data_IF_650490044129
#
_entry.id   IF_650490044129
#
_cell.length_a   1.000
_cell.length_b   1.000
_cell.length_c   1.000
_cell.angle_alpha   90.00
_cell.angle_beta   90.00
_cell.angle_gamma   90.00
#
_symmetry.space_group_name_H-M   'P 1'
#
loop_
_entity.id
_entity.type
_entity.pdbx_description
1 polymer ?
#
# COMPACT_ATOMS: atom_id res chain seq x y z
N UNK A 1 4.85 -14.56 22.83
CA UNK A 1 4.12 -15.24 22.17
C UNK A 1 4.51 -14.89 20.77
N UNK A 2 4.68 -16.63 19.73
CA UNK A 2 4.78 -15.90 18.62
C UNK A 2 3.44 -15.90 18.07
N UNK A 3 2.70 -14.75 17.56
CA UNK A 3 1.71 -14.40 16.94
C UNK A 3 1.94 -15.30 15.53
N UNK A 4 1.42 -16.22 15.12
CA UNK A 4 1.41 -16.81 13.96
C UNK A 4 0.05 -15.67 13.00
N UNK A 5 0.81 -15.22 11.73
CA UNK A 5 0.12 -14.43 11.18
C UNK A 5 -1.15 -15.13 10.74
N UNK A 6 -2.65 -14.61 11.16
CA UNK A 6 -3.78 -14.81 10.28
C UNK A 6 -3.52 -14.93 8.71
N UNK A 7 -4.06 -15.99 8.49
CA UNK A 7 -3.85 -17.02 7.29
C UNK A 7 -5.09 -15.85 6.05
N UNK A 8 -5.98 -15.29 6.52
CA UNK A 8 -6.22 -14.12 5.90
C UNK A 8 -5.69 -13.09 5.57
N UNK A 9 -5.03 -12.38 6.34
CA UNK A 9 -4.18 -11.28 6.31
C UNK A 9 -2.76 -11.56 5.50
N UNK A 10 -1.79 -12.68 5.62
CA UNK A 10 -1.49 -13.37 4.64
C UNK A 10 -1.89 -13.25 3.58
N UNK A 11 -3.08 -14.17 3.34
CA UNK A 11 -3.29 -13.84 1.70
C UNK A 11 -3.92 -12.67 1.24
N UNK A 12 -4.16 -11.72 1.92
CA UNK A 12 -4.58 -10.40 1.25
C UNK A 12 -3.48 -9.26 1.12
N UNK A 13 -2.09 -9.78 1.87
CA UNK A 13 -0.50 -9.31 1.72
C UNK A 13 -0.46 -9.61 0.63
N UNK A 14 -0.25 -11.06 0.64
CA UNK A 14 0.50 -11.39 -0.56
C UNK A 14 -0.54 -11.22 -1.77
N UNK A 15 -1.99 -10.92 -2.10
CA UNK A 15 -2.61 -10.26 -3.15
C UNK A 15 -2.18 -8.92 -3.10
N UNK A 16 -1.68 -8.14 -2.73
CA UNK A 16 -1.44 -7.22 -2.80
C UNK A 16 -0.23 -6.58 -3.48
N UNK A 17 0.89 -7.61 -2.80
CA UNK A 17 2.21 -8.01 -3.51
C UNK A 17 1.92 -8.18 -4.77
N UNK A 18 1.30 -9.24 -5.20
CA UNK A 18 1.08 -9.67 -6.98
C UNK A 18 0.64 -7.94 -7.67
N UNK A 19 -0.39 -7.22 -6.84
CA UNK A 19 -1.10 -6.71 -7.49
C UNK A 19 0.38 -5.19 -7.78
N UNK A 20 1.43 -4.77 -6.63
CA UNK A 20 2.25 -3.91 -7.07
C UNK A 20 3.12 -4.33 -7.89
N UNK A 21 3.53 -5.90 -7.77
CA UNK A 21 4.29 -6.14 -9.05
C UNK A 21 3.70 -5.99 -10.56
N UNK A 22 2.34 -6.09 -10.91
CA UNK A 22 1.28 -5.64 -11.86
C UNK A 22 1.56 -4.32 -11.91
N UNK A 23 1.06 -3.47 -10.99
CA UNK A 23 0.97 -2.39 -11.21
C UNK A 23 2.36 -1.49 -11.95
N UNK A 24 3.65 -1.44 -10.89
CA UNK A 24 5.43 -1.36 -11.73
C UNK A 24 5.66 -1.56 -12.53
N UNK A 25 4.68 -2.94 -13.69
CA UNK A 25 5.04 -3.28 -14.64
C UNK A 25 4.40 -2.71 -15.78
N UNK A 26 2.85 -1.77 -15.35
CA UNK A 26 2.92 -0.99 -16.40
C UNK A 26 3.55 0.66 -17.18
N UNK A 27 3.35 0.46 -17.95
CA UNK A 27 3.72 2.10 -18.83
C UNK A 27 2.93 3.36 -18.48
N UNK A 28 3.83 4.39 -18.96
CA UNK A 28 3.40 5.71 -18.24
C UNK A 28 1.63 6.18 -19.17
N UNK A 29 1.18 6.01 -18.85
CA UNK A 29 0.19 6.81 -19.53
C UNK A 29 -1.58 5.98 -19.15
N UNK A 30 -1.82 4.74 -18.98
CA UNK A 30 -3.26 4.38 -18.44
C UNK A 30 -2.97 3.20 -17.43
N UNK A 31 -3.38 3.30 -16.02
CA UNK A 31 -4.13 2.76 -14.98
C UNK A 31 -5.06 1.55 -15.66
N UNK A 32 -5.43 0.54 -15.62
CA UNK A 32 -6.36 0.03 -15.95
C UNK A 32 -7.53 -0.34 -15.03
N UNK A 33 -8.67 -0.58 -15.55
CA UNK A 33 -9.78 -0.31 -14.73
C UNK A 33 -10.02 -1.47 -13.52
N UNK A 34 -9.35 -2.64 -14.37
CA UNK A 34 -9.46 -3.68 -13.49
C UNK A 34 -8.20 -3.43 -12.19
N UNK A 35 -7.50 -3.47 -12.52
CA UNK A 35 -6.16 -3.00 -11.50
C UNK A 35 -6.69 -2.01 -10.16
N UNK A 36 -7.29 -1.10 -11.09
CA UNK A 36 -8.24 -0.01 -9.75
C UNK A 36 -8.85 -0.95 -8.97
N UNK A 37 -10.22 -1.31 -9.71
CA UNK A 37 -11.06 -2.27 -9.03
C UNK A 37 -10.58 -2.98 -7.99
N UNK A 38 -9.20 -3.98 -8.50
CA UNK A 38 -8.79 -5.02 -7.65
C UNK A 38 -7.97 -4.23 -6.31
N UNK A 39 -7.14 -3.53 -6.52
CA UNK A 39 -6.85 -2.42 -5.81
C UNK A 39 -7.94 -1.81 -4.38
N UNK A 40 -9.07 -1.82 -4.60
CA UNK A 40 -10.51 -1.06 -4.13
C UNK A 40 -11.19 -2.15 -3.21
N UNK A 41 -11.36 -3.20 -3.69
CA UNK A 41 -11.56 -5.05 -3.13
C UNK A 41 -10.60 -4.56 -1.97
N UNK A 42 -8.81 -5.20 -2.18
CA UNK A 42 -8.12 -5.62 -1.52
C UNK A 42 -8.34 -4.22 -0.39
N UNK A 43 -8.49 -3.08 -0.63
CA UNK A 43 -8.67 -1.82 0.62
C UNK A 43 -9.68 -1.83 1.41
N UNK A 44 -10.67 -2.53 0.77
CA UNK A 44 -11.83 -3.19 1.35
C UNK A 44 -11.83 -4.33 2.38
N UNK A 45 -11.15 -5.60 1.81
CA UNK A 45 -10.81 -6.57 2.49
C UNK A 45 -9.65 -5.90 3.62
N UNK A 46 -8.84 -5.57 3.49
CA UNK A 46 -7.55 -5.52 4.50
C UNK A 46 -8.09 -4.67 5.59
N UNK A 47 -9.46 -3.83 5.51
CA UNK A 47 -10.04 -2.92 6.28
C UNK A 47 -11.51 -3.94 6.89
N UNK A 48 -11.97 -4.90 6.30
CA UNK A 48 -12.70 -5.93 7.08
C UNK A 48 -11.87 -6.35 7.93
N UNK A 49 -10.55 -7.38 7.72
CA UNK A 49 -10.25 -7.50 8.43
C UNK A 49 -9.56 -6.95 10.06
N UNK A 50 -9.21 -5.86 9.92
CA UNK A 50 -9.20 -4.23 10.49
C UNK A 50 -10.27 -4.58 11.73
N UNK A 51 -11.68 -4.26 11.10
CA UNK A 51 -12.93 -4.53 11.77
C UNK A 51 -13.24 -5.75 12.63
N UNK A 52 -12.98 -6.64 11.88
CA UNK A 52 -13.39 -8.34 12.62
C UNK A 52 -11.66 -8.04 13.71
N UNK A 53 -11.03 -7.24 13.93
CA UNK A 53 -9.82 -7.71 15.10
C UNK A 53 -8.95 -8.58 14.60
N UNK A 54 -8.99 -9.21 13.53
CA UNK A 54 -7.59 -9.79 12.65
C UNK A 54 -6.40 -9.21 13.14
N UNK A 55 -6.21 -7.92 12.66
CA UNK A 55 -5.25 -7.45 12.50
C UNK A 55 -5.41 -5.71 12.93
N UNK A 56 -4.31 -5.04 13.60
CA UNK A 56 -4.50 -3.76 14.10
C UNK A 56 -4.60 -2.89 12.73
N UNK A 57 -5.00 -1.63 12.99
CA UNK A 57 -5.15 -0.86 11.72
C UNK A 57 -3.81 -0.37 11.09
N UNK A 58 -2.78 -0.26 12.23
CA UNK A 58 -1.53 0.12 12.11
C UNK A 58 -0.72 -1.10 11.16
N UNK A 59 -0.68 -2.17 11.37
CA UNK A 59 -0.32 -3.56 10.66
C UNK A 59 -0.62 -3.41 9.45
N UNK A 60 -1.98 -3.41 9.15
CA UNK A 60 -3.14 -2.95 7.75
C UNK A 60 -2.04 -2.26 7.04
N UNK A 61 -1.72 -0.82 7.64
CA UNK A 61 -1.19 -0.07 6.94
C UNK A 61 0.10 -0.06 6.61
N UNK A 62 1.08 -0.80 7.16
CA UNK A 62 2.36 -1.22 7.25
C UNK A 62 2.11 -2.05 6.03
N UNK A 63 1.39 -3.06 5.67
CA UNK A 63 1.54 -4.11 4.39
C UNK A 63 1.19 -3.11 3.40
N UNK A 64 0.80 -1.70 3.26
CA UNK A 64 0.78 -1.00 1.92
C UNK A 64 1.78 -0.06 1.66
N UNK A 65 2.85 0.24 2.95
CA UNK A 65 3.96 1.23 2.99
C UNK A 65 5.14 0.36 2.41
N UNK A 66 5.25 0.56 1.09
CA UNK A 66 6.53 0.34 0.40
C UNK A 66 7.08 1.61 -0.85
N UNK A 67 8.03 1.35 -1.27
CA UNK A 67 8.81 1.98 -2.12
C UNK A 67 7.73 1.86 -3.48
N UNK A 68 7.54 0.74 -3.89
CA UNK A 68 6.78 0.45 -4.86
C UNK A 68 5.33 1.27 -4.68
N UNK A 69 4.93 0.63 -4.02
CA UNK A 69 3.42 1.51 -3.62
C UNK A 69 3.19 3.16 -3.67
N UNK A 70 4.53 3.33 -3.64
CA UNK A 70 4.76 5.08 -3.25
C UNK A 70 4.82 5.79 -4.53
N UNK A 71 5.68 4.92 -5.31
CA UNK A 71 6.33 5.18 -6.56
C UNK A 71 4.63 4.85 -7.71
N UNK A 72 4.07 4.08 -7.49
CA UNK A 72 2.71 3.67 -8.20
C UNK A 72 1.58 5.07 -8.08
N UNK A 73 1.79 5.06 -6.75
CA UNK A 73 0.98 6.69 -5.96
C UNK A 73 1.40 7.31 -6.63
N UNK A 74 2.40 8.31 -6.69
CA UNK A 74 3.45 9.64 -7.48
C UNK A 74 3.07 9.39 -8.84
N UNK A 75 3.41 8.43 -9.38
CA UNK A 75 3.02 7.79 -11.30
C UNK A 75 1.86 8.42 -11.39
N UNK A 76 0.63 7.65 -10.42
CA UNK A 76 -0.95 7.45 -10.93
C UNK A 76 -1.94 8.13 -9.53
N UNK A 77 -2.14 9.31 -10.20
CA UNK A 77 -2.74 10.05 -9.47
C UNK A 77 -4.38 8.99 -8.62
N UNK A 78 -4.73 8.61 -9.66
CA UNK A 78 -6.04 8.17 -9.18
C UNK A 78 -6.18 6.81 -8.19
N UNK A 79 -4.92 6.01 -7.83
CA UNK A 79 -4.09 5.00 -6.61
C UNK A 79 -4.18 6.07 -5.48
N UNK A 80 -3.50 6.62 -5.78
CA UNK A 80 -2.79 8.02 -4.56
C UNK A 80 -4.31 8.78 -3.98
N UNK A 81 -5.46 8.86 -5.01
CA UNK A 81 -6.44 9.31 -4.48
C UNK A 81 -7.43 8.37 -3.86
N UNK A 82 -7.07 6.57 -4.52
CA UNK A 82 -7.92 6.19 -3.82
C UNK A 82 -7.57 5.36 -2.02
N UNK A 83 -6.23 5.45 -2.48
CA UNK A 83 -5.96 5.06 -0.79
C UNK A 83 -5.79 6.20 -0.03
N UNK A 84 -5.78 7.27 0.12
CA UNK A 84 -6.64 8.62 0.80
C UNK A 84 -7.71 8.76 0.98
N UNK A 85 -8.98 8.24 0.38
CA UNK A 85 -10.47 8.16 0.58
C UNK A 85 -10.63 6.91 1.61
N UNK A 86 -9.68 5.39 1.36
CA UNK A 86 -10.36 4.45 1.68
C UNK A 86 -9.49 4.22 3.10
N UNK A 87 -8.40 5.01 3.38
CA UNK A 87 -7.14 4.94 4.67
C UNK A 87 -6.81 5.62 5.32
N UNK A 88 -7.39 7.28 4.92
CA UNK A 88 -7.16 8.51 5.29
C UNK A 88 -5.70 9.11 4.76
N UNK A 89 -5.48 10.21 5.08
CA UNK A 89 -4.51 10.87 4.65
C UNK A 89 -2.61 9.95 5.13
N UNK A 90 -3.07 9.62 6.46
CA UNK A 90 -2.06 8.96 6.90
C UNK A 90 -1.10 7.64 6.35
N UNK A 91 -2.28 7.39 5.63
CA UNK A 91 -1.16 6.53 4.74
C UNK A 91 -0.58 6.85 3.51
N UNK A 92 -0.91 7.94 2.91
CA UNK A 92 -0.26 8.55 1.61
C UNK A 92 0.95 9.45 2.29
N UNK A 93 0.95 9.98 3.67
CA UNK A 93 1.91 10.72 3.86
C UNK A 93 2.92 9.78 4.04
N UNK A 94 2.82 8.11 4.85
CA UNK A 94 3.87 7.53 5.10
C UNK A 94 4.12 7.27 4.15
N UNK A 95 3.62 7.29 2.77
CA UNK A 95 4.46 6.09 1.23
C UNK A 95 5.29 7.58 0.80
N UNK A 96 4.71 8.67 1.13
CA UNK A 96 5.75 9.91 0.85
C UNK A 96 6.98 10.16 1.75
N UNK A 97 6.34 9.72 2.44
CA UNK A 97 7.89 9.63 3.93
C UNK A 97 9.36 8.44 3.34
N UNK A 98 8.38 7.59 2.91
CA UNK A 98 9.41 5.81 2.50
C UNK A 98 10.02 6.69 1.04
N UNK A 99 9.51 7.26 0.46
CA UNK A 99 10.10 8.06 -0.83
C UNK A 99 11.52 8.78 -0.98
N UNK A 100 10.93 9.65 0.10
CA UNK A 100 12.01 11.07 0.52
C UNK A 100 12.89 10.26 1.24
N UNK A 101 12.85 9.38 1.98
CA UNK A 101 13.82 8.78 2.30
C UNK A 101 15.02 8.01 1.77
N UNK A 102 14.88 7.98 0.28
CA UNK A 102 16.10 7.60 -0.66
C UNK A 102 16.28 8.37 -1.49
N UNK A 103 16.11 9.96 -1.19
CA UNK A 103 16.38 11.11 -1.21
C UNK A 103 18.05 11.33 -0.90
N UNK A 104 19.14 11.90 -2.14
CA UNK A 104 20.74 11.29 -1.82
C UNK A 104 21.21 12.65 -0.75
N UNK A 105 20.42 12.61 0.54
CA UNK A 105 20.76 13.28 1.70
C UNK A 105 20.82 13.12 3.16
N UNK A 106 20.98 11.72 3.44
CA UNK A 106 21.32 11.25 5.11
C UNK A 106 22.98 10.61 4.74
N UNK A 107 23.42 11.17 4.28
CA UNK A 107 25.51 10.71 4.75
C UNK A 107 25.79 12.53 5.22
N UNK A 108 24.90 13.49 5.63
CA UNK A 108 26.09 14.32 6.64
C UNK A 108 25.34 13.70 8.16
N UNK A 109 26.27 13.58 8.45
CA UNK A 109 27.05 13.76 10.02
C UNK A 109 26.83 12.83 11.24
N UNK A 110 27.60 11.87 11.62
CA UNK A 110 27.83 11.30 12.67
C UNK A 110 29.24 10.49 12.55
#
# INVERSE_FOLDING_TARGET
>A
MNATPDPRFDAAVAQLQEWIEAAVALDEGHFPRELLAELQDLLAEMKALVDDGVVSEEQAREAFVSIEMAEIAERFPRVRRLLERAWGPALTEALEEETSGLGPNDEEDF
#
